data_IF_582172449975
#
_entry.id   IF_582172449975
#
_cell.length_a   1.000
_cell.length_b   1.000
_cell.length_c   1.000
_cell.angle_alpha   90.00
_cell.angle_beta   90.00
_cell.angle_gamma   90.00
#
_symmetry.space_group_name_H-M   'P 1'
#
loop_
_entity.id
_entity.type
_entity.pdbx_description
1 polymer ?
#
# COMPACT_ATOMS: atom_id res chain seq x y z
N UNK A 1 5.25 -2.80 48.48
CA UNK A 1 4.00 -3.85 47.79
C UNK A 1 4.62 -3.54 46.44
N UNK A 2 5.46 -4.59 45.78
CA UNK A 2 5.77 -3.55 44.63
C UNK A 2 4.77 -3.51 43.21
N UNK A 3 4.92 -3.16 42.28
CA UNK A 3 4.15 -2.44 41.04
C UNK A 3 3.78 -3.51 40.34
N UNK A 4 3.28 -4.65 40.74
CA UNK A 4 2.43 -5.99 39.67
C UNK A 4 1.65 -5.43 38.44
N UNK A 5 0.96 -4.03 38.60
CA UNK A 5 0.57 -4.04 37.42
C UNK A 5 1.58 -3.75 36.20
N UNK A 6 2.22 -3.66 36.36
CA UNK A 6 3.31 -2.82 35.20
C UNK A 6 3.86 -4.39 34.47
N UNK A 7 4.25 -5.40 35.22
CA UNK A 7 4.76 -6.04 34.82
C UNK A 7 3.51 -7.58 34.29
N UNK A 8 2.10 -7.28 34.76
CA UNK A 8 1.27 -7.77 33.94
C UNK A 8 1.21 -7.47 32.48
N UNK A 9 1.18 -5.86 32.89
CA UNK A 9 1.04 -4.90 31.48
C UNK A 9 1.91 -5.49 30.27
N UNK A 10 2.94 -5.55 30.57
CA UNK A 10 4.22 -5.94 29.44
C UNK A 10 3.77 -7.19 29.02
N UNK A 11 3.55 -8.19 29.80
CA UNK A 11 3.22 -9.80 29.59
C UNK A 11 2.60 -9.75 28.25
N UNK A 12 1.38 -9.22 29.02
CA UNK A 12 0.14 -9.00 27.88
C UNK A 12 0.35 -8.30 26.48
N UNK A 13 1.01 -7.18 26.34
CA UNK A 13 1.65 -6.56 25.36
C UNK A 13 2.17 -7.80 24.29
N UNK A 14 3.38 -8.33 25.41
CA UNK A 14 4.02 -9.16 24.65
C UNK A 14 3.28 -10.23 23.62
N UNK A 15 2.24 -10.87 24.45
CA UNK A 15 0.99 -12.03 24.53
C UNK A 15 0.29 -11.53 23.19
N UNK A 16 -0.07 -10.49 23.00
CA UNK A 16 -0.59 -9.61 22.06
C UNK A 16 0.24 -9.36 20.96
N UNK A 17 1.45 -8.90 20.78
CA UNK A 17 2.22 -8.71 19.71
C UNK A 17 2.27 -10.07 19.13
N UNK A 18 2.68 -11.34 19.93
CA UNK A 18 2.89 -13.03 19.01
C UNK A 18 1.92 -13.30 18.56
N UNK A 19 0.71 -13.09 19.00
CA UNK A 19 -0.44 -13.34 18.47
C UNK A 19 -0.72 -12.45 16.76
N UNK A 20 -0.65 -11.03 17.00
CA UNK A 20 -0.17 -10.26 15.55
C UNK A 20 0.58 -10.84 14.76
N UNK A 21 1.86 -11.57 15.51
CA UNK A 21 2.93 -12.17 14.72
C UNK A 21 2.40 -13.14 13.61
N UNK A 22 1.04 -14.22 14.23
CA UNK A 22 0.69 -15.52 13.91
C UNK A 22 -0.31 -14.98 12.84
N UNK A 23 -1.14 -14.12 12.97
CA UNK A 23 -1.66 -13.01 11.82
C UNK A 23 -1.15 -12.70 11.26
N UNK A 24 0.41 -12.46 10.99
CA UNK A 24 0.83 -11.77 9.49
C UNK A 24 1.36 -12.57 8.76
N UNK A 25 0.81 -12.52 7.71
CA UNK A 25 1.50 -13.02 6.48
C UNK A 25 3.04 -14.00 6.50
N UNK A 26 3.53 -14.86 6.31
CA UNK A 26 4.13 -15.83 6.39
C UNK A 26 5.59 -14.76 6.10
N UNK A 27 5.66 -14.36 4.86
CA UNK A 27 6.65 -13.94 4.23
C UNK A 27 7.44 -12.53 5.41
N UNK A 28 6.67 -12.22 6.14
CA UNK A 28 6.56 -10.55 6.77
C UNK A 28 6.44 -11.01 8.25
N UNK A 29 6.41 -12.39 8.58
CA UNK A 29 6.46 -12.76 10.18
C UNK A 29 7.55 -11.98 10.70
N UNK A 30 8.87 -12.48 10.10
CA UNK A 30 10.10 -11.56 11.05
C UNK A 30 10.53 -10.49 10.82
N UNK A 31 9.41 -9.27 9.95
CA UNK A 31 9.74 -8.12 9.87
C UNK A 31 9.08 -7.58 11.30
N UNK A 32 9.77 -7.13 11.97
CA UNK A 32 8.98 -5.79 12.80
C UNK A 32 8.34 -4.87 13.10
N UNK A 33 8.05 -4.26 11.99
CA UNK A 33 7.31 -3.43 11.50
C UNK A 33 5.73 -3.46 10.97
N UNK A 34 6.07 -4.87 10.35
CA UNK A 34 4.73 -5.48 9.39
C UNK A 34 3.93 -5.79 11.16
N UNK A 35 5.04 -7.13 12.05
CA UNK A 35 4.18 -6.98 13.43
C UNK A 35 3.26 -6.16 13.95
N UNK A 36 3.73 -4.97 14.14
CA UNK A 36 3.61 -3.59 14.76
C UNK A 36 2.02 -3.46 13.74
N UNK A 37 2.57 -2.84 12.68
CA UNK A 37 1.07 -2.37 11.71
C UNK A 37 0.02 -3.22 12.05
N UNK A 38 -0.09 -4.53 12.11
CA UNK A 38 -0.75 -5.89 12.29
C UNK A 38 -1.42 -5.80 13.59
N UNK A 39 -1.07 -6.11 14.68
CA UNK A 39 -0.87 -5.54 15.98
C UNK A 39 -1.75 -4.27 16.41
N UNK A 40 -1.67 -3.05 15.84
CA UNK A 40 -2.21 -1.34 15.91
C UNK A 40 -3.22 -1.82 15.22
N UNK A 41 -3.53 -2.51 13.74
CA UNK A 41 -4.67 -2.71 13.03
C UNK A 41 -5.80 -3.65 14.34
N UNK A 42 -5.18 -4.58 14.91
CA UNK A 42 -6.36 -4.64 15.81
C UNK A 42 -6.73 -4.50 16.75
N UNK A 43 -6.09 -3.50 17.74
CA UNK A 43 -6.09 -2.58 18.44
C UNK A 43 -7.13 -1.47 18.27
N UNK A 44 -6.96 -1.13 16.96
CA UNK A 44 -8.01 0.07 16.37
C UNK A 44 -9.35 -0.88 16.00
N UNK A 45 -9.71 -1.97 15.62
CA UNK A 45 -10.49 -2.44 15.07
C UNK A 45 -11.19 -2.72 16.80
N UNK A 46 -10.35 -3.24 17.84
CA UNK A 46 -11.39 -3.43 19.02
C UNK A 46 -11.62 -2.14 19.84
N UNK A 47 -10.34 -1.13 20.21
CA UNK A 47 -10.54 -0.12 20.93
C UNK A 47 -10.50 0.96 20.65
N UNK A 48 -9.85 1.29 19.46
CA UNK A 48 -9.81 2.67 18.67
C UNK A 48 -8.86 3.76 19.43
N UNK A 49 -7.81 3.01 20.19
CA UNK A 49 -7.02 3.57 20.63
C UNK A 49 -5.45 3.35 20.49
N UNK A 50 -4.27 3.91 20.88
CA UNK A 50 -2.92 3.29 20.96
C UNK A 50 -2.64 1.95 21.95
N UNK A 51 -2.31 1.70 21.29
CA UNK A 51 -1.50 0.41 22.10
C UNK A 51 -0.66 0.89 23.24
N UNK A 52 -0.49 1.78 23.88
CA UNK A 52 -0.10 2.50 24.81
C UNK A 52 -0.61 2.99 25.67
N UNK A 53 -2.20 2.92 25.34
CA UNK A 53 -3.31 3.70 26.16
C UNK A 53 -4.68 2.63 26.69
N UNK A 54 -4.03 1.54 26.47
CA UNK A 54 -4.98 0.39 26.54
C UNK A 54 -4.68 -0.44 28.18
N UNK A 55 -6.27 -0.30 28.50
CA UNK A 55 -6.32 -1.21 29.67
C UNK A 55 -6.05 -2.44 30.05
N UNK A 56 -5.60 -3.22 31.06
CA UNK A 56 -5.16 -4.67 30.98
C UNK A 56 -6.50 -5.30 30.36
N UNK A 57 -7.72 -4.74 31.03
CA UNK A 57 -8.66 -5.39 30.58
C UNK A 57 -9.20 -5.47 28.52
N UNK A 58 -8.79 -4.25 28.41
CA UNK A 58 -8.94 -3.97 26.86
C UNK A 58 -7.29 -4.48 26.06
N UNK A 59 -6.50 -4.81 27.03
CA UNK A 59 -5.51 -5.70 26.28
C UNK A 59 -5.59 -7.10 25.92
N UNK A 60 -6.89 -7.70 27.13
CA UNK A 60 -7.40 -9.25 27.02
C UNK A 60 -8.06 -9.14 25.99
N UNK A 61 -9.18 -8.53 25.54
CA UNK A 61 -10.18 -8.45 24.58
C UNK A 61 -9.30 -7.90 23.31
N UNK A 62 -8.57 -7.43 22.75
CA UNK A 62 -7.89 -7.73 21.81
C UNK A 62 -7.20 -9.21 21.61
N UNK A 63 -6.25 -9.70 22.61
CA UNK A 63 -5.69 -11.14 22.43
C UNK A 63 -6.77 -12.15 22.16
N UNK A 64 -8.23 -12.10 23.04
CA UNK A 64 -9.22 -13.00 22.72
C UNK A 64 -9.85 -12.94 21.03
N UNK A 65 -10.11 -11.73 20.59
CA UNK A 65 -10.09 -11.45 19.33
C UNK A 65 -9.14 -12.08 18.56
N UNK A 66 -7.52 -11.39 18.31
CA UNK A 66 -6.39 -12.21 17.33
C UNK A 66 -6.76 -13.45 17.49
N UNK A 67 -6.83 -14.37 18.99
CA UNK A 67 -7.44 -16.03 18.82
C UNK A 67 -8.37 -16.19 18.22
N UNK A 68 -9.52 -15.90 18.49
CA UNK A 68 -10.34 -15.93 17.31
C UNK A 68 -10.89 -15.94 15.96
N UNK A 69 -9.43 -14.63 15.68
CA UNK A 69 -9.26 -14.92 14.31
C UNK A 69 -8.70 -15.69 13.67
N UNK A 70 -7.18 -16.44 14.17
CA UNK A 70 -6.19 -17.25 13.94
C UNK A 70 -7.00 -18.29 14.18
N UNK A 71 -7.89 -18.87 14.69
CA UNK A 71 -8.98 -20.31 15.02
C UNK A 71 -9.81 -20.25 13.71
N UNK A 72 -10.45 -19.13 13.30
CA UNK A 72 -11.27 -19.23 11.72
C UNK A 72 -10.58 -19.28 10.75
N UNK A 73 -8.85 -18.68 10.62
CA UNK A 73 -8.12 -18.88 9.45
C UNK A 73 -7.82 -20.38 9.66
N UNK A 74 -7.09 -20.78 10.84
CA UNK A 74 -7.24 -22.53 10.50
C UNK A 74 -8.43 -23.54 10.81
N UNK A 75 -9.59 -23.26 10.95
CA UNK A 75 -10.33 -24.27 10.85
C UNK A 75 -10.90 -23.95 9.48
N UNK A 76 -10.54 -23.35 8.71
CA UNK A 76 -10.59 -23.28 6.92
C UNK A 76 -9.87 -24.32 6.79
N UNK A 77 -10.43 -25.62 6.65
CA UNK A 77 -10.02 -26.80 5.07
C UNK A 77 -9.95 -25.70 4.53
N UNK A 78 -9.11 -26.46 3.20
CA UNK A 78 -9.10 -25.73 1.63
C UNK A 78 -10.58 -26.41 1.44
N UNK A 79 -11.40 -25.61 0.97
CA UNK A 79 -12.58 -25.96 0.63
C UNK A 79 -12.08 -26.92 -0.65
N UNK A 80 -12.72 -28.31 -1.01
CA UNK A 80 -12.32 -29.09 -1.91
C UNK A 80 -13.00 -27.59 -3.48
N UNK A 81 -11.96 -27.79 -3.99
CA UNK A 81 -11.53 -26.86 -5.97
C UNK A 81 -13.65 -27.44 -6.31
N UNK A 82 -14.54 -26.33 -5.94
CA UNK A 82 -15.73 -26.74 -6.72
C UNK A 82 -15.86 -26.87 -7.64
N UNK A 83 -16.04 -28.05 -8.52
CA UNK A 83 -16.46 -28.67 -10.04
C UNK A 83 -17.57 -28.44 -10.14
N UNK A 84 -17.81 -27.36 -10.78
CA UNK A 84 -18.94 -26.37 -10.82
C UNK A 84 -19.85 -27.68 -10.96
N UNK A 85 -21.43 -26.71 -10.34
CA UNK A 85 -22.63 -27.02 -10.05
C UNK A 85 -22.97 -27.08 -9.02
N UNK A 86 -23.56 -25.67 -8.30
CA UNK A 86 -24.46 -25.83 -7.68
C UNK A 86 -24.24 -24.46 -6.73
N UNK A 87 -25.70 -24.23 -6.79
CA UNK A 87 -26.67 -22.25 -6.57
C UNK A 87 -26.54 -22.53 -5.08
N UNK A 88 -25.83 -21.41 -4.20
CA UNK A 88 -26.55 -21.21 -2.69
C UNK A 88 -25.39 -20.98 -1.60
N UNK A 89 -25.22 -20.49 -1.20
CA UNK A 89 -24.60 -19.64 -0.15
C UNK A 89 -24.19 -18.16 0.10
N UNK A 90 -25.67 -17.51 0.75
CA UNK A 90 -25.74 -15.97 0.84
C UNK A 90 -24.49 -15.65 2.08
N UNK A 91 -23.23 -15.13 1.61
CA UNK A 91 -22.79 -14.44 2.43
C UNK A 91 -23.36 -12.73 2.65
N UNK A 92 -23.44 -12.65 3.71
CA UNK A 92 -23.70 -11.28 4.18
C UNK A 92 -23.00 -10.67 3.54
N UNK A 93 -23.12 -9.45 3.09
CA UNK A 93 -22.23 -8.34 2.62
C UNK A 93 -21.54 -7.77 3.65
N UNK A 94 -20.69 -8.01 3.73
CA UNK A 94 -19.12 -6.88 4.06
C UNK A 94 -19.77 -5.84 3.76
N UNK A 95 -19.98 -5.01 3.96
CA UNK A 95 -20.16 -3.70 3.50
C UNK A 95 -18.90 -3.16 2.92
N UNK A 96 -18.58 -3.40 1.72
CA UNK A 96 -17.60 -2.76 1.03
C UNK A 96 -17.30 -1.27 1.11
N UNK A 97 -16.67 -1.45 2.09
CA UNK A 97 -15.77 0.42 2.33
C UNK A 97 -15.27 0.84 1.18
N UNK A 98 -15.48 1.96 0.70
CA UNK A 98 -14.69 2.66 -0.48
C UNK A 98 -13.37 3.03 0.18
N UNK A 99 -12.54 3.70 -0.60
CA UNK A 99 -11.28 3.43 -0.63
C UNK A 99 -11.20 5.43 0.60
N UNK A 100 -10.62 5.60 1.43
CA UNK A 100 -10.65 6.68 2.37
C UNK A 100 -10.06 7.92 1.51
N UNK A 101 -10.12 9.15 1.41
CA UNK A 101 -9.43 9.87 1.40
C UNK A 101 -8.27 9.67 1.57
N UNK A 102 -7.52 9.28 2.82
CA UNK A 102 -6.35 9.61 2.67
C UNK A 102 -5.25 8.10 2.53
N UNK A 103 -6.01 7.32 2.00
CA UNK A 103 -6.04 5.78 0.81
C UNK A 103 -5.59 6.38 -0.37
N UNK A 104 -6.83 7.31 -0.93
CA UNK A 104 -6.40 7.46 -2.56
C UNK A 104 -5.34 8.93 -2.53
N UNK A 105 -4.86 9.60 -1.56
CA UNK A 105 -3.88 10.41 -2.05
C UNK A 105 -2.51 9.61 -1.51
N UNK A 106 -2.47 8.51 -0.54
CA UNK A 106 -1.26 7.73 -0.57
C UNK A 106 -0.82 7.15 -1.87
N UNK A 107 -2.29 6.25 -2.33
CA UNK A 107 -2.26 5.89 -4.01
C UNK A 107 -1.79 6.67 -5.08
N UNK A 108 -2.10 7.88 -5.49
CA UNK A 108 -1.66 8.83 -5.90
C UNK A 108 -0.16 9.77 -5.95
N UNK A 109 0.25 9.23 -4.87
CA UNK A 109 1.63 9.84 -4.36
C UNK A 109 2.42 8.60 -4.68
N UNK A 110 2.52 7.58 -4.63
CA UNK A 110 3.16 6.29 -5.11
C UNK A 110 3.03 5.86 -6.35
N UNK A 111 1.97 6.41 -7.15
CA UNK A 111 1.87 5.26 -8.26
C UNK A 111 2.16 6.63 -9.00
N UNK A 112 2.42 8.19 -8.99
CA UNK A 112 3.05 9.47 -9.74
C UNK A 112 4.62 9.14 -9.31
N UNK A 113 4.68 8.78 -8.74
CA UNK A 113 6.31 8.67 -7.93
C UNK A 113 7.18 7.78 -9.38
N UNK A 114 6.20 6.59 -9.42
CA UNK A 114 6.36 5.04 -10.11
C UNK A 114 6.19 5.69 -11.57
N UNK A 115 5.79 6.13 -11.92
CA UNK A 115 5.38 6.74 -13.28
C UNK A 115 6.31 7.64 -14.13
N UNK A 116 6.74 8.42 -12.94
CA UNK A 116 7.78 9.38 -13.29
C UNK A 116 9.20 8.60 -14.22
N UNK A 117 9.23 7.50 -13.02
CA UNK A 117 10.37 6.11 -13.97
C UNK A 117 10.18 5.52 -15.03
N UNK A 118 8.55 5.42 -15.11
CA UNK A 118 8.48 3.86 -15.94
C UNK A 118 7.58 4.64 -17.02
N UNK A 119 6.79 5.69 -17.14
CA UNK A 119 6.21 6.34 -18.28
C UNK A 119 6.97 6.75 -19.47
N UNK A 120 6.28 6.52 -20.51
CA UNK A 120 7.47 6.76 -21.72
C UNK A 120 7.48 8.56 -22.35
N UNK A 121 8.11 9.00 -21.82
CA UNK A 121 8.12 10.32 -22.60
C UNK A 121 8.37 10.69 -23.42
N UNK A 122 8.89 9.95 -24.10
CA UNK A 122 9.50 10.20 -25.87
C UNK A 122 8.68 11.11 -26.38
N UNK A 123 7.65 10.61 -26.54
CA UNK A 123 6.50 11.13 -27.44
C UNK A 123 5.60 11.93 -27.29
N UNK A 124 5.83 12.57 -25.76
CA UNK A 124 4.89 13.55 -24.99
C UNK A 124 5.51 14.92 -25.56
N UNK A 125 4.53 15.55 -25.58
CA UNK A 125 4.41 16.96 -25.73
C UNK A 125 3.90 18.05 -24.81
N UNK A 126 4.17 19.19 -24.07
CA UNK A 126 3.26 19.81 -23.60
C UNK A 126 3.82 21.34 -23.52
N UNK A 127 3.08 22.32 -23.53
CA UNK A 127 2.84 23.40 -24.15
C UNK A 127 2.15 24.32 -23.14
N UNK A 128 3.28 24.98 -22.21
CA UNK A 128 3.10 25.90 -21.29
C UNK A 128 2.30 27.10 -21.99
N UNK A 129 1.04 27.24 -21.43
CA UNK A 129 0.09 28.73 -21.68
C UNK A 129 0.69 29.72 -20.84
N UNK A 130 1.47 30.34 -19.59
CA UNK A 130 1.58 30.60 -18.92
C UNK A 130 3.72 31.48 -19.48
N UNK A 131 3.88 30.72 -19.55
CA UNK A 131 5.24 30.81 -20.56
C UNK A 131 5.51 30.75 -21.95
N UNK A 132 4.45 30.43 -22.66
CA UNK A 132 4.77 30.15 -24.41
C UNK A 132 5.82 28.89 -24.43
N UNK A 133 6.36 27.79 -23.44
CA UNK A 133 7.35 27.35 -24.19
C UNK A 133 6.76 26.08 -24.26
N UNK A 134 7.46 25.08 -25.20
CA UNK A 134 7.56 23.59 -25.23
C UNK A 134 8.37 22.80 -24.77
N UNK A 135 7.88 21.69 -23.60
CA UNK A 135 8.48 20.74 -22.97
C UNK A 135 7.84 19.71 -23.70
N UNK A 136 8.96 18.77 -24.01
CA UNK A 136 8.80 17.28 -24.61
C UNK A 136 10.05 16.35 -24.11
N UNK A 137 9.76 15.31 -24.34
CA UNK A 137 10.63 14.11 -23.77
C UNK A 137 10.64 14.14 -21.99
N UNK A 138 12.24 14.30 -21.80
CA UNK A 138 12.64 14.11 -20.35
C UNK A 138 12.81 15.54 -19.93
N UNK A 139 12.24 17.02 -20.68
CA UNK A 139 12.39 17.78 -20.20
C UNK A 139 10.83 17.97 -19.53
N UNK A 140 9.67 17.13 -19.73
CA UNK A 140 8.61 16.94 -19.22
C UNK A 140 8.65 16.58 -17.58
N UNK A 141 9.36 15.32 -17.54
CA UNK A 141 10.10 14.66 -16.46
C UNK A 141 10.40 15.70 -15.68
N UNK A 142 11.57 16.30 -16.02
CA UNK A 142 12.42 17.03 -14.78
C UNK A 142 11.63 18.43 -14.38
N UNK A 143 10.20 18.79 -15.15
CA UNK A 143 9.60 19.88 -14.94
C UNK A 143 8.61 19.03 -13.81
N UNK A 144 8.55 17.87 -14.06
CA UNK A 144 7.46 17.65 -12.94
C UNK A 144 8.16 17.11 -11.43
N UNK A 145 9.45 16.43 -11.57
CA UNK A 145 10.63 16.52 -10.39
C UNK A 145 10.72 17.94 -9.87
N UNK A 146 11.11 18.56 -10.49
CA UNK A 146 11.42 20.08 -10.12
C UNK A 146 10.08 20.50 -9.22
N UNK A 147 8.47 20.73 -9.86
CA UNK A 147 7.37 20.77 -9.37
C UNK A 147 7.30 20.02 -7.81
N UNK A 148 7.70 18.60 -7.52
CA UNK A 148 7.57 18.17 -6.63
C UNK A 148 8.31 18.54 -6.01
N UNK A 149 9.60 19.04 -6.15
CA UNK A 149 10.78 19.43 -4.72
C UNK A 149 10.47 20.98 -4.41
N UNK A 150 9.77 21.26 -5.08
CA UNK A 150 9.03 23.20 -4.55
C UNK A 150 7.76 23.10 -4.15
N UNK A 151 7.07 21.78 -4.00
CA UNK A 151 5.83 21.62 -3.65
C UNK A 151 4.93 22.52 -4.71
N UNK A 152 5.23 22.51 -5.74
CA UNK A 152 4.03 23.06 -6.65
C UNK A 152 3.36 22.21 -7.59
N UNK A 153 2.00 22.61 -7.47
CA UNK A 153 1.16 21.91 -8.53
C UNK A 153 1.73 21.60 -9.63
N UNK A 154 1.05 20.30 -10.50
CA UNK A 154 2.20 19.78 -11.82
C UNK A 154 0.57 20.10 -12.65
N UNK A 155 0.82 20.64 -13.82
CA UNK A 155 -0.05 20.90 -14.56
C UNK A 155 -1.15 19.40 -14.73
N UNK A 156 -2.45 20.33 -15.35
CA UNK A 156 -3.53 18.79 -15.05
C UNK A 156 -3.45 18.13 -16.41
N UNK A 157 -2.73 18.37 -17.61
CA UNK A 157 -2.62 17.97 -19.04
C UNK A 157 -1.54 17.10 -18.86
N UNK A 158 -0.62 17.76 -17.97
CA UNK A 158 0.66 16.26 -17.39
C UNK A 158 -0.27 15.03 -16.63
N UNK A 159 -0.50 15.49 -15.56
CA UNK A 159 -1.05 14.33 -14.66
C UNK A 159 -2.20 13.71 -15.74
N UNK A 160 -2.59 14.38 -16.35
CA UNK A 160 -3.69 13.26 -17.60
C UNK A 160 -3.02 12.73 -18.23
N UNK A 161 -1.89 13.11 -18.73
CA UNK A 161 -1.25 11.89 -20.37
C UNK A 161 -0.90 11.01 -18.73
N UNK A 162 -0.17 11.11 -17.54
CA UNK A 162 0.65 10.00 -16.71
C UNK A 162 -0.36 8.81 -16.51
N UNK A 163 -1.79 9.49 -15.83
CA UNK A 163 -3.07 8.76 -15.49
C UNK A 163 -3.38 7.88 -17.02
N UNK A 164 -3.28 8.19 -18.15
CA UNK A 164 -4.21 7.64 -19.09
C UNK A 164 -3.37 6.46 -20.01
N UNK A 165 -1.53 7.28 -20.12
CA UNK A 165 -1.00 6.40 -20.50
C UNK A 165 -0.24 5.33 -19.69
N UNK A 166 -0.16 5.56 -18.49
CA UNK A 166 0.81 4.46 -17.69
C UNK A 166 -0.17 4.08 -16.80
N UNK A 167 -0.62 4.98 -15.60
CA UNK A 167 -1.10 4.75 -14.23
C UNK A 167 -2.20 3.82 -14.12
N UNK A 168 -3.40 4.31 -14.58
CA UNK A 168 -4.45 3.61 -14.80
C UNK A 168 -3.92 2.10 -15.70
N UNK A 169 -3.53 2.18 -16.66
CA UNK A 169 -3.20 0.82 -17.18
C UNK A 169 -2.41 -0.11 -16.49
N UNK A 170 -1.75 0.25 -15.70
CA UNK A 170 -0.65 -0.45 -14.69
C UNK A 170 -2.08 -0.74 -13.45
N UNK A 171 -2.46 0.44 -13.07
CA UNK A 171 -3.32 -0.09 -11.43
C UNK A 171 -4.23 -0.71 -12.07
N UNK A 172 -4.90 -1.22 -13.48
CA UNK A 172 -6.06 -2.42 -13.63
C UNK A 172 -5.71 -3.43 -14.05
N UNK A 173 -4.35 -3.68 -14.86
CA UNK A 173 -3.42 -4.58 -14.43
C UNK A 173 -3.05 -5.41 -13.23
N UNK A 174 -2.54 -4.20 -12.59
CA UNK A 174 -2.65 -4.89 -10.79
C UNK A 174 -4.20 -5.92 -10.64
N UNK A 175 -5.32 -4.62 -10.26
CA UNK A 175 -5.95 -5.35 -9.97
C UNK A 175 -6.81 -6.83 -10.52
N UNK A 176 -6.54 -6.61 -11.80
CA UNK A 176 -7.08 -8.20 -12.58
C UNK A 176 -5.70 -9.42 -11.90
N UNK A 177 -4.57 -9.05 -11.94
CA UNK A 177 -3.79 -10.15 -11.24
C UNK A 177 -3.97 -10.48 -10.06
N UNK A 178 -4.35 -9.47 -8.94
CA UNK A 178 -4.68 -9.72 -7.71
C UNK A 178 -6.18 -10.24 -7.75
N UNK A 179 -6.78 -10.53 -8.84
CA UNK A 179 -8.31 -11.37 -8.29
C UNK A 179 -9.10 -10.27 -7.77
N UNK A 180 -8.70 -9.17 -7.43
CA UNK A 180 -9.70 -7.92 -7.41
C UNK A 180 -11.16 -7.65 -8.66
N UNK A 181 -10.69 -8.06 -9.58
CA UNK A 181 -11.54 -7.56 -10.96
C UNK A 181 -11.20 -8.62 -11.68
N UNK A 182 -12.55 -9.28 -12.62
CA UNK A 182 -12.30 -10.17 -13.81
C UNK A 182 -12.11 -9.87 -14.62
N UNK A 183 -12.44 -8.41 -14.72
CA UNK A 183 -12.51 -7.74 -16.39
C UNK A 183 -12.26 -6.48 -16.37
N UNK A 184 -11.82 -5.37 -17.36
CA UNK A 184 -11.55 -4.18 -17.56
C UNK A 184 -12.17 -3.74 -18.93
N UNK A 185 -12.69 -3.04 -18.88
CA UNK A 185 -13.81 -2.83 -20.49
C UNK A 185 -12.41 -1.78 -21.19
N UNK A 186 -11.94 -0.91 -20.80
CA UNK A 186 -11.10 0.34 -20.78
C UNK A 186 -9.64 0.76 -19.76
N UNK A 187 -8.75 -0.32 -20.37
CA UNK A 187 -7.47 -0.27 -19.07
C UNK A 187 -6.97 1.52 -19.09
N UNK A 188 -7.50 2.04 -19.58
CA UNK A 188 -6.91 3.55 -19.44
C UNK A 188 -7.89 4.63 -18.72
N UNK A 189 -9.05 4.29 -18.30
CA UNK A 189 -9.98 4.42 -17.14
C UNK A 189 -9.83 3.65 -15.80
N UNK A 190 -9.61 3.98 -14.79
CA UNK A 190 -9.96 3.64 -13.71
C UNK A 190 -11.10 4.52 -12.48
N UNK A 191 -12.01 4.36 -11.86
CA UNK A 191 -13.04 4.97 -11.05
C UNK A 191 -12.28 5.09 -10.26
N UNK A 192 -11.31 6.32 -9.43
CA UNK A 192 -10.67 6.05 -8.22
C UNK A 192 -11.71 6.23 -6.61
N UNK A 193 -12.54 6.86 -7.05
CA UNK A 193 -13.71 7.10 -6.21
C UNK A 193 -14.87 5.91 -6.17
N UNK A 194 -14.63 4.78 -6.81
CA UNK A 194 -15.38 3.38 -6.88
C UNK A 194 -13.86 2.52 -6.33
N UNK A 195 -12.91 2.61 -5.87
CA UNK A 195 -12.33 1.60 -5.34
C UNK A 195 -12.46 1.28 -3.84
N UNK A 196 -12.78 0.48 -3.50
CA UNK A 196 -12.87 -0.54 -2.44
C UNK A 196 -11.06 0.15 -1.57
N UNK A 197 -11.51 -0.10 -0.20
CA UNK A 197 -9.94 -0.06 0.91
C UNK A 197 -9.27 -0.99 0.07
N UNK A 198 -10.03 -2.51 -0.15
CA UNK A 198 -8.88 -3.52 0.00
C UNK A 198 -8.30 -3.48 -1.34
N UNK A 199 -8.81 -2.97 -2.48
CA UNK A 199 -8.15 -2.57 -3.62
C UNK A 199 -7.54 -1.56 -3.76
N UNK A 200 -7.61 -0.32 -3.21
CA UNK A 200 -6.76 1.18 -2.50
C UNK A 200 -5.66 0.03 -2.19
N UNK A 201 -5.93 -0.54 -0.84
CA UNK A 201 -4.63 -0.97 -0.30
C UNK A 201 -3.92 -1.94 -0.72
N UNK A 202 -4.37 -3.07 -1.60
CA UNK A 202 -3.69 -3.54 -2.93
C UNK A 202 -2.51 -2.71 -3.66
N UNK A 203 -3.32 -2.05 -4.15
CA UNK A 203 -2.65 -1.45 -5.07
C UNK A 203 -1.58 -0.12 -4.51
N UNK A 204 -1.65 0.48 -3.44
CA UNK A 204 -0.41 1.21 -2.79
C UNK A 204 0.56 0.33 -2.05
N UNK A 205 0.28 -1.31 -1.80
CA UNK A 205 0.99 -2.09 -1.46
C UNK A 205 2.33 -2.46 -2.35
N UNK A 206 1.53 -2.37 -3.82
CA UNK A 206 2.57 -2.74 -4.93
C UNK A 206 3.05 -1.50 -5.59
N UNK A 207 2.42 -0.30 -5.34
CA UNK A 207 3.35 1.09 -5.72
C UNK A 207 4.33 1.04 -5.18
N UNK A 208 4.22 1.02 -3.75
CA UNK A 208 5.29 1.49 -2.52
C UNK A 208 6.35 0.23 -2.78
N UNK A 209 6.29 -0.81 -3.04
CA UNK A 209 7.31 -1.97 -3.25
C UNK A 209 8.12 -1.43 -4.52
N UNK A 210 7.44 -1.13 -5.56
CA UNK A 210 8.08 -0.46 -6.61
C UNK A 210 8.99 0.85 -6.67
N UNK A 211 8.60 1.49 -5.72
CA UNK A 211 8.84 2.82 -5.05
C UNK A 211 10.28 2.60 -4.14
N UNK A 212 10.06 1.64 -3.13
CA UNK A 212 11.45 1.06 -2.54
C UNK A 212 12.03 0.18 -3.34
N UNK A 213 11.83 -0.54 -4.34
CA UNK A 213 12.97 -1.27 -5.07
C UNK A 213 13.97 -0.06 -5.96
N UNK A 214 13.36 1.06 -6.37
CA UNK A 214 13.63 2.04 -6.86
C UNK A 214 15.41 3.00 -6.29
N UNK A 215 14.20 3.25 -4.50
CA UNK A 215 15.23 4.06 -4.02
C UNK A 215 16.51 3.05 -3.58
N UNK A 216 16.33 1.85 -3.84
CA UNK A 216 17.10 0.93 -3.57
C UNK A 216 18.32 0.82 -4.37
N UNK A 217 17.92 0.48 -5.63
CA UNK A 217 18.04 0.78 -6.40
C UNK A 217 19.49 2.02 -6.44
N UNK A 218 19.02 3.00 -6.87
CA UNK A 218 19.75 4.90 -6.81
C UNK A 218 20.53 4.50 -5.76
N UNK A 219 20.72 4.43 -4.71
CA UNK A 219 21.42 4.28 -3.60
C UNK A 219 22.44 3.46 -4.12
N UNK A 220 22.65 1.84 -4.27
CA UNK A 220 23.63 1.30 -4.93
C UNK A 220 24.53 1.95 -5.96
N UNK A 221 23.92 2.72 -6.66
CA UNK A 221 24.58 3.24 -8.06
C UNK A 221 25.18 4.12 -7.23
N UNK A 222 25.14 5.04 -6.61
CA UNK A 222 25.66 6.14 -5.83
C UNK A 222 26.62 5.44 -5.41
N UNK A 223 26.47 4.49 -4.16
CA UNK A 223 27.70 4.12 -3.90
C UNK A 223 28.60 3.25 -4.79
N UNK A 224 28.58 2.61 -5.97
CA UNK A 224 29.29 2.17 -6.58
C UNK A 224 30.34 3.49 -7.70
N UNK A 225 29.62 4.25 -7.63
CA UNK A 225 30.16 5.72 -8.31
C UNK A 225 31.56 6.16 -6.80
N UNK A 226 30.85 6.01 -5.81
CA UNK A 226 31.85 6.58 -5.05
C UNK A 226 33.02 5.65 -4.77
N UNK A 227 32.34 4.10 -4.49
CA UNK A 227 33.57 3.17 -4.67
C UNK A 227 34.80 3.73 -5.59
N UNK A 228 34.39 4.02 -7.11
CA UNK A 228 35.05 3.28 -8.17
C UNK A 228 36.07 5.08 -7.90
N UNK A 229 35.72 6.03 -7.18
CA UNK A 229 36.33 7.47 -6.81
C UNK A 229 37.64 6.90 -6.23
N UNK A 230 37.36 5.97 -5.16
CA UNK A 230 38.36 5.78 -4.31
C UNK A 230 39.71 4.62 -4.94
N UNK A 231 39.17 4.43 -5.62
CA UNK A 231 40.38 3.09 -6.48
C UNK A 231 41.46 4.08 -7.22
N UNK A 232 40.92 5.01 -7.41
CA UNK A 232 41.62 5.79 -8.43
C UNK A 232 42.87 6.73 -8.16
N UNK A 233 43.19 6.62 -6.70
CA UNK A 233 44.07 7.81 -5.50
C UNK A 233 45.02 6.46 -4.91
#
# INVERSE_FOLDING_TARGET
MENDGGKMRDKLQRVLYLKARELTHKDYRDDPESVKIKRDSLVDIVCKKDVQDLTIAELNACITYAKNAIEEEAGSEPAPVPTAKDEGEFKMPIKEKYATKNQLHLLNFYSLQCALIYANFKEAKFHDPATNDIYSGEDIRNLIIKAFSESKSIPSSILSFLYLDWINPKSNQMLLEGGYRKFVKNTRHLYYEKLYYDEAQYLIKRYSQIYLNLELYKKKQDNNFLKNLTISN
#
